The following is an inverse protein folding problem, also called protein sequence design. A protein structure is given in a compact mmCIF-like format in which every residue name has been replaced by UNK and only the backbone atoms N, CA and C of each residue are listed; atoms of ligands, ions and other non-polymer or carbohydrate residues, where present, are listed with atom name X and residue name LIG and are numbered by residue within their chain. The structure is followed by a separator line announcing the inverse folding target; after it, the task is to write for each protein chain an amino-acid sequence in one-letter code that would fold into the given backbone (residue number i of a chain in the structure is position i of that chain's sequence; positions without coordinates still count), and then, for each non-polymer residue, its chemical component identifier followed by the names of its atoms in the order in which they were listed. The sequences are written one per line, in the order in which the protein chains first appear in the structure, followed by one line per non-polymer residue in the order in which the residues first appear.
data_IF_109407366007
#
_entry.id   IF_109407366007
#
_cell.length_a   1.000
_cell.length_b   1.000
_cell.length_c   1.000
_cell.angle_alpha   90.00
_cell.angle_beta   90.00
_cell.angle_gamma   90.00
#
_symmetry.space_group_name_H-M   'P 1'
#
loop_
_entity.id
_entity.type
_entity.pdbx_description
1 polymer ?
#
# COMPACT_ATOMS: atom_id res chain seq x y z
N UNK A 1 -6.56 -10.75 94.00
CA UNK A 1 -7.75 -11.31 92.61
C UNK A 1 -7.85 -9.96 92.08
N UNK A 2 -7.74 -9.84 90.94
CA UNK A 2 -7.33 -10.59 89.66
C UNK A 2 -7.00 -9.44 88.59
N UNK A 3 -5.84 -10.24 87.88
CA UNK A 3 -5.72 -10.30 86.28
C UNK A 3 -5.60 -8.67 85.88
N UNK A 4 -4.29 -7.85 85.63
CA UNK A 4 -4.05 -7.44 84.25
C UNK A 4 -3.53 -8.30 83.18
N UNK A 5 -4.03 -8.01 82.07
CA UNK A 5 -4.22 -8.82 80.72
C UNK A 5 -3.39 -8.20 79.97
N UNK A 6 -2.46 -8.66 78.89
CA UNK A 6 -1.60 -7.91 77.80
C UNK A 6 -2.16 -7.53 76.67
N UNK A 7 -1.45 -6.05 76.17
CA UNK A 7 -1.73 -5.66 74.93
C UNK A 7 -1.55 -6.71 73.78
N UNK A 8 -2.72 -7.03 73.01
CA UNK A 8 -2.32 -7.95 71.55
C UNK A 8 -1.56 -6.92 70.73
N UNK A 9 -0.61 -6.69 70.50
CA UNK A 9 -0.32 -6.39 69.03
C UNK A 9 -0.35 -7.00 68.45
N UNK A 10 -0.51 -7.17 67.45
CA UNK A 10 -0.86 -8.03 65.80
C UNK A 10 -1.73 -7.40 64.96
N UNK A 11 -1.68 -6.21 64.93
CA UNK A 11 -2.73 -5.70 63.05
C UNK A 11 -1.30 -6.34 62.24
N UNK A 12 -1.48 -7.77 61.32
CA UNK A 12 -1.38 -7.70 60.46
C UNK A 12 -1.24 -7.22 59.75
N UNK A 13 -0.57 -6.44 58.14
CA UNK A 13 -0.92 -5.56 57.25
C UNK A 13 -1.75 -6.21 56.37
N UNK A 14 -2.88 -5.84 55.95
CA UNK A 14 -4.05 -6.33 54.98
C UNK A 14 -2.91 -6.12 53.67
N UNK A 15 -2.91 -7.46 53.77
CA UNK A 15 -2.01 -7.67 52.17
C UNK A 15 -2.98 -7.40 51.29
N UNK A 16 -2.79 -6.20 50.61
CA UNK A 16 -3.68 -5.73 49.42
C UNK A 16 -3.75 -6.94 48.10
N UNK A 17 -4.93 -7.41 48.20
CA UNK A 17 -5.40 -8.76 47.58
C UNK A 17 -5.00 -8.25 46.32
N UNK A 18 -4.08 -8.72 45.40
CA UNK A 18 -3.62 -8.79 44.35
C UNK A 18 -5.38 -8.82 43.27
N UNK A 19 -5.73 -8.42 42.65
CA UNK A 19 -7.45 -8.95 42.05
C UNK A 19 -6.76 -9.30 41.08
N UNK A 20 -6.24 -10.96 41.00
CA UNK A 20 -6.23 -11.72 39.86
C UNK A 20 -6.96 -11.45 38.50
N UNK A 21 -7.10 -10.19 37.81
CA UNK A 21 -7.66 -9.86 36.47
C UNK A 21 -7.76 -11.01 35.79
N UNK A 22 -8.67 -12.21 35.51
CA UNK A 22 -8.70 -13.05 34.32
C UNK A 22 -8.92 -11.95 33.49
N UNK A 23 -7.95 -12.76 32.45
CA UNK A 23 -7.75 -12.50 31.04
C UNK A 23 -8.37 -13.19 30.34
N UNK A 24 -9.96 -12.75 29.28
CA UNK A 24 -10.21 -14.01 28.30
C UNK A 24 -9.22 -14.70 27.31
N UNK A 25 -9.24 -15.51 26.58
CA UNK A 25 -8.81 -15.71 25.95
C UNK A 25 -8.55 -14.05 24.65
N UNK A 26 -7.45 -14.20 23.34
CA UNK A 26 -7.29 -13.44 22.49
C UNK A 26 -8.53 -13.93 21.64
N UNK A 27 -8.86 -12.97 20.95
CA UNK A 27 -10.05 -12.79 19.47
C UNK A 27 -9.11 -13.68 18.49
N UNK A 28 -9.30 -14.63 18.01
CA UNK A 28 -8.94 -15.64 17.02
C UNK A 28 -10.42 -15.32 16.07
N UNK A 29 -9.99 -14.65 14.46
CA UNK A 29 -10.77 -14.60 13.51
C UNK A 29 -11.19 -15.72 13.02
N UNK A 30 -12.86 -15.71 12.68
CA UNK A 30 -13.54 -17.19 11.71
C UNK A 30 -12.57 -16.86 10.47
N UNK A 31 -12.35 -18.01 9.97
CA UNK A 31 -11.61 -17.99 8.84
C UNK A 31 -12.25 -17.64 7.69
N UNK A 32 -11.67 -16.50 7.01
CA UNK A 32 -12.45 -15.56 6.28
C UNK A 32 -12.10 -16.34 4.87
N UNK A 33 -12.72 -17.52 4.62
CA UNK A 33 -12.87 -18.13 3.08
C UNK A 33 -12.99 -17.22 1.72
N UNK A 34 -13.34 -15.98 1.69
CA UNK A 34 -12.85 -14.79 1.00
C UNK A 34 -12.13 -14.87 -0.05
N UNK A 35 -12.21 -15.84 -1.08
CA UNK A 35 -11.16 -16.24 -2.31
C UNK A 35 -10.70 -14.89 -2.96
N UNK A 36 -9.40 -14.43 -2.47
CA UNK A 36 -8.41 -13.09 -3.17
C UNK A 36 -9.19 -13.73 -4.89
N UNK A 37 -8.95 -14.36 -4.83
CA UNK A 37 -9.00 -14.66 -6.55
C UNK A 37 -10.32 -14.29 -7.27
N UNK A 38 -11.34 -14.85 -6.43
CA UNK A 38 -13.41 -14.58 -7.43
C UNK A 38 -13.15 -12.93 -6.95
N UNK A 39 -12.31 -11.93 -6.52
CA UNK A 39 -12.87 -10.55 -5.84
C UNK A 39 -11.42 -10.21 -7.10
N UNK A 40 -10.46 -10.04 -7.44
CA UNK A 40 -9.97 -10.13 -9.04
C UNK A 40 -10.61 -10.31 -10.18
N UNK A 41 -11.05 -11.26 -10.23
CA UNK A 41 -12.01 -11.37 -11.47
C UNK A 41 -13.24 -10.63 -11.29
N UNK A 42 -13.99 -10.52 -10.35
CA UNK A 42 -15.05 -9.86 -10.15
C UNK A 42 -14.92 -8.23 -10.49
N UNK A 43 -13.25 -7.85 -10.13
CA UNK A 43 -12.76 -6.42 -10.18
C UNK A 43 -12.57 -5.90 -11.71
N UNK A 44 -11.37 -7.03 -12.36
CA UNK A 44 -11.74 -7.24 -14.18
C UNK A 44 -12.26 -7.16 -14.59
N UNK A 45 -13.71 -7.58 -14.59
CA UNK A 45 -14.81 -8.03 -15.09
C UNK A 45 -16.12 -6.49 -14.90
N UNK A 46 -15.73 -5.87 -13.52
CA UNK A 46 -16.28 -4.59 -13.10
C UNK A 46 -15.39 -3.40 -14.68
N UNK A 47 -13.99 -3.37 -13.98
CA UNK A 47 -13.50 -2.70 -14.69
C UNK A 47 -13.64 -2.83 -16.38
N UNK A 48 -13.88 -4.10 -16.96
CA UNK A 48 -13.91 -4.27 -18.63
C UNK A 48 -15.20 -3.57 -18.48
N UNK A 49 -16.32 -3.31 -17.97
CA UNK A 49 -17.75 -3.52 -18.41
C UNK A 49 -17.67 -1.79 -17.99
N UNK A 50 -17.57 -1.84 -17.38
CA UNK A 50 -17.58 0.50 -17.30
C UNK A 50 -16.35 0.97 -18.18
N UNK A 51 -15.56 -0.08 -18.40
CA UNK A 51 -14.31 0.98 -19.54
C UNK A 51 -15.12 0.82 -20.46
N UNK A 52 -15.93 -0.33 -21.36
CA UNK A 52 -17.05 -0.57 -22.44
C UNK A 52 -17.59 0.92 -22.43
N UNK A 53 -18.54 1.28 -21.48
CA UNK A 53 -19.74 2.24 -21.38
C UNK A 53 -18.65 4.16 -21.88
N UNK A 54 -17.19 3.89 -21.68
CA UNK A 54 -16.27 5.21 -21.55
C UNK A 54 -15.13 5.04 -22.88
N UNK A 55 -15.00 4.00 -23.17
CA UNK A 55 -13.93 4.13 -24.59
C UNK A 55 -14.84 3.41 -25.69
N UNK A 56 -14.62 4.69 -26.63
CA UNK A 56 -15.66 4.31 -28.00
C UNK A 56 -14.75 2.85 -28.60
N UNK A 57 -13.69 2.64 -28.56
CA UNK A 57 -13.25 1.67 -29.49
C UNK A 57 -12.57 0.64 -28.16
N UNK A 58 -13.42 -1.05 -28.32
CA UNK A 58 -13.28 -1.67 -27.47
C UNK A 58 -11.78 -2.36 -28.10
N UNK A 59 -11.09 -1.86 -29.15
CA UNK A 59 -9.78 -2.72 -28.96
C UNK A 59 -8.84 -1.40 -28.32
N UNK A 60 -9.23 -0.46 -28.06
CA UNK A 60 -8.02 0.21 -27.32
C UNK A 60 -8.45 0.04 -25.70
N UNK A 61 -9.41 -0.17 -25.39
CA UNK A 61 -9.87 -0.75 -24.35
C UNK A 61 -9.17 -1.94 -23.66
N UNK A 62 -9.07 -3.39 -24.87
CA UNK A 62 -8.40 -4.04 -24.23
C UNK A 62 -6.97 -4.08 -24.59
N UNK A 63 -6.67 -3.23 -25.71
CA UNK A 63 -4.83 -2.81 -25.57
C UNK A 63 -4.22 -2.27 -24.34
N UNK A 64 -5.04 -1.11 -23.47
CA UNK A 64 -4.77 -0.72 -22.54
C UNK A 64 -5.10 -1.73 -21.19
N UNK A 65 -5.71 -2.62 -21.60
CA UNK A 65 -6.47 -3.78 -20.71
C UNK A 65 -4.45 -4.40 -20.25
N UNK A 66 -4.32 -4.95 -21.27
CA UNK A 66 -3.27 -5.75 -21.82
C UNK A 66 -2.01 -4.93 -21.53
N UNK A 67 -1.44 -3.64 -21.32
CA UNK A 67 -0.73 -2.81 -20.98
C UNK A 67 -0.55 -3.18 -19.53
N UNK A 68 -1.84 -2.44 -18.72
CA UNK A 68 -1.83 -2.31 -17.67
C UNK A 68 -1.65 -4.00 -16.72
N UNK A 69 -1.88 -5.07 -17.53
CA UNK A 69 -2.25 -6.22 -16.88
C UNK A 69 -0.42 -6.83 -16.60
N UNK A 70 0.23 -6.36 -18.08
CA UNK A 70 1.93 -7.03 -17.82
C UNK A 70 2.56 -5.70 -16.87
N UNK A 71 2.24 -4.90 -16.86
CA UNK A 71 2.15 -4.01 -15.51
C UNK A 71 2.37 -4.61 -14.02
N UNK A 72 1.32 -5.18 -13.78
CA UNK A 72 0.81 -5.37 -12.26
C UNK A 72 1.29 -6.50 -12.54
N UNK A 73 1.45 -7.49 -13.52
CA UNK A 73 1.90 -9.22 -13.18
C UNK A 73 3.50 -8.85 -13.39
N UNK A 74 4.26 -7.57 -13.18
CA UNK A 74 5.36 -7.32 -13.06
C UNK A 74 5.72 -7.68 -11.61
N UNK A 75 4.58 -6.37 -11.08
CA UNK A 75 4.53 -6.24 -9.45
C UNK A 75 3.73 -7.37 -8.59
N UNK A 76 3.39 -8.25 -9.11
CA UNK A 76 2.79 -9.36 -8.52
C UNK A 76 3.75 -10.27 -8.45
N UNK A 77 4.75 -10.39 -9.85
CA UNK A 77 5.87 -11.81 -9.89
C UNK A 77 6.80 -11.40 -8.88
N UNK A 78 7.38 -9.91 -8.89
CA UNK A 78 7.94 -9.69 -7.90
C UNK A 78 7.87 -9.71 -6.62
N UNK A 79 6.73 -9.30 -6.09
CA UNK A 79 5.64 -9.45 -4.47
C UNK A 79 6.08 -11.02 -4.29
N UNK A 80 5.74 -12.10 -4.95
CA UNK A 80 5.62 -13.32 -4.86
C UNK A 80 7.20 -13.92 -5.03
N UNK A 81 8.12 -13.18 -5.71
CA UNK A 81 9.63 -13.69 -5.38
C UNK A 81 10.12 -13.22 -3.95
N UNK A 82 9.59 -12.37 -3.21
CA UNK A 82 10.25 -11.68 -2.19
C UNK A 82 9.76 -12.46 -1.31
N UNK A 83 8.54 -12.97 -1.28
CA UNK A 83 7.93 -13.73 -0.19
C UNK A 83 6.88 -12.79 0.27
N UNK A 84 6.21 -12.45 -0.42
CA UNK A 84 4.91 -11.75 0.23
C UNK A 84 3.33 -12.58 -0.01
N UNK A 85 2.81 -12.34 1.23
CA UNK A 85 1.72 -13.13 1.19
C UNK A 85 0.50 -12.78 1.03
N UNK A 86 -0.17 -13.13 1.34
CA UNK A 86 -2.17 -13.06 0.45
C UNK A 86 -2.38 -11.99 -0.36
N UNK A 87 -1.36 -12.64 -1.72
CA UNK A 87 -1.09 -11.66 -3.06
C UNK A 87 -2.13 -11.44 -3.65
N UNK A 88 -3.16 -10.48 -3.96
CA UNK A 88 -3.65 -10.04 -4.81
C UNK A 88 -3.96 -9.12 -6.11
N UNK A 89 -4.68 -9.20 -7.08
CA UNK A 89 -4.55 -7.97 -8.31
C UNK A 89 -6.20 -7.80 -8.26
N UNK A 90 -6.11 -6.21 -8.08
CA UNK A 90 -7.74 -5.83 -8.53
C UNK A 90 -7.56 -4.78 -9.21
N UNK A 91 -8.08 -4.94 -9.81
CA UNK A 91 -9.06 -3.55 -11.11
C UNK A 91 -9.58 -2.70 -10.46
N UNK A 92 -9.41 -1.12 -10.60
CA UNK A 92 -10.14 -0.43 -10.13
C UNK A 92 -10.48 0.96 -11.47
N UNK A 93 -11.90 0.68 -11.87
CA UNK A 93 -12.30 1.27 -13.12
C UNK A 93 -11.57 2.49 -13.09
N UNK A 94 -11.18 2.91 -14.69
CA UNK A 94 -10.77 4.49 -15.02
C UNK A 94 -9.15 4.94 -14.10
N UNK A 95 -8.59 4.41 -13.25
CA UNK A 95 -7.43 4.27 -12.77
C UNK A 95 -6.34 3.55 -13.17
N UNK A 96 -6.87 2.14 -13.58
CA UNK A 96 -5.65 1.42 -13.80
C UNK A 96 -6.29 -0.29 -12.41
N UNK A 97 -4.80 -0.43 -11.93
CA UNK A 97 -5.01 -1.82 -10.79
C UNK A 97 -4.42 -1.71 -10.13
N UNK A 98 -3.86 -2.38 -8.90
CA UNK A 98 -3.55 -2.44 -7.90
C UNK A 98 -2.81 -4.30 -7.43
N UNK A 99 -1.45 -4.30 -7.51
CA UNK A 99 -1.14 -5.89 -6.72
C UNK A 99 -1.02 -5.23 -4.87
N UNK A 100 -2.18 -6.13 -4.47
CA UNK A 100 -2.19 -5.89 -2.64
C UNK A 100 -1.20 -7.24 -2.34
N UNK A 101 -0.84 -7.08 -1.47
CA UNK A 101 0.15 -8.23 -0.14
C UNK A 101 0.95 -7.79 1.04
N UNK A 102 1.13 -8.67 1.82
CA UNK A 102 1.36 -8.81 2.93
C UNK A 102 2.83 -9.14 3.19
N UNK A 103 3.85 -8.52 3.70
CA UNK A 103 4.96 -8.86 4.39
C UNK A 103 5.24 -8.26 5.55
N UNK A 104 5.78 -8.68 6.91
CA UNK A 104 6.55 -7.91 7.87
C UNK A 104 7.66 -7.23 7.71
N UNK A 105 8.39 -7.66 7.28
CA UNK A 105 10.18 -7.29 6.53
C UNK A 105 9.78 -6.49 5.30
N UNK A 106 9.77 -5.01 5.29
CA UNK A 106 10.20 -4.47 3.86
C UNK A 106 11.69 -3.96 3.70
N UNK A 107 12.08 -4.73 2.82
CA UNK A 107 13.45 -3.93 2.55
C UNK A 107 13.41 -3.08 1.53
N UNK A 108 14.21 -1.89 1.30
CA UNK A 108 14.49 -0.71 0.60
C UNK A 108 14.95 -1.19 -1.12
N UNK A 109 15.54 -2.14 -1.16
CA UNK A 109 16.35 -3.09 -2.38
C UNK A 109 14.94 -3.83 -3.48
N UNK A 110 14.60 -4.43 -2.12
CA UNK A 110 13.11 -5.23 -2.55
C UNK A 110 12.03 -4.05 -3.07
N UNK A 111 11.81 -3.08 -2.25
CA UNK A 111 10.91 -2.27 -2.59
C UNK A 111 11.30 -1.64 -4.12
N UNK A 112 12.17 -1.44 -4.70
CA UNK A 112 12.90 -0.60 -5.35
C UNK A 112 12.81 -1.64 -6.87
N UNK A 113 12.92 -2.96 -6.41
CA UNK A 113 12.78 -3.77 -7.69
C UNK A 113 11.42 -4.14 -8.03
N UNK A 114 10.72 -4.58 -6.90
CA UNK A 114 9.10 -4.39 -7.03
C UNK A 114 8.56 -3.45 -7.88
N UNK A 115 8.91 -1.85 -7.33
CA UNK A 115 8.24 -0.85 -7.95
C UNK A 115 8.73 -0.60 -9.78
N UNK A 116 10.24 -1.26 -9.86
CA UNK A 116 10.57 -0.87 -11.17
C UNK A 116 9.97 -2.13 -12.05
N UNK A 117 9.72 -3.40 -11.63
CA UNK A 117 9.25 -4.60 -11.99
C UNK A 117 7.98 -4.60 -13.01
N UNK A 118 7.12 -3.47 -12.80
CA UNK A 118 6.13 -3.13 -13.06
C UNK A 118 6.11 -2.39 -14.57
N UNK A 119 6.73 -1.46 -14.46
CA UNK A 119 6.79 -0.43 -15.41
C UNK A 119 7.71 -0.82 -16.35
N UNK A 120 9.05 -1.92 -16.37
CA UNK A 120 10.29 -2.10 -16.95
C UNK A 120 9.79 -2.73 -18.34
N UNK A 121 9.13 -4.20 -17.86
CA UNK A 121 8.92 -4.98 -18.77
C UNK A 121 7.50 -3.98 -20.13
N UNK A 122 6.98 -3.36 -19.56
CA UNK A 122 5.85 -2.84 -20.85
C UNK A 122 6.79 -1.90 -21.61
N UNK A 123 7.81 -0.81 -20.84
CA UNK A 123 8.46 -0.38 -21.92
C UNK A 123 9.56 -0.91 -22.35
N UNK A 124 10.09 -2.47 -21.85
CA UNK A 124 11.06 -3.25 -23.06
C UNK A 124 10.12 -3.77 -23.86
N UNK A 125 8.60 -4.19 -24.06
CA UNK A 125 7.76 -4.92 -25.06
C UNK A 125 8.09 -3.62 -26.14
N UNK A 126 7.31 -2.45 -25.79
CA UNK A 126 7.03 -1.16 -26.38
C UNK A 126 8.45 -1.19 -26.92
N UNK A 127 9.54 -1.19 -26.83
CA UNK A 127 11.01 -1.04 -27.42
C UNK A 127 11.30 -2.03 -28.51
N UNK A 128 11.57 -3.42 -28.16
CA UNK A 128 10.82 -3.92 -29.31
C UNK A 128 10.45 -4.30 -30.24
N UNK A 129 9.02 -4.26 -29.98
CA UNK A 129 8.58 -3.80 -31.01
C UNK A 129 8.87 -2.94 -32.29
N UNK A 130 9.80 -1.73 -31.53
CA UNK A 130 9.87 -0.69 -32.76
C UNK A 130 11.05 -1.55 -33.46
N UNK A 131 11.52 -2.72 -33.61
CA UNK A 131 12.20 -3.53 -34.32
C UNK A 131 11.42 -4.03 -35.60
N UNK A 132 10.36 -4.58 -35.59
CA UNK A 132 9.44 -4.59 -36.89
C UNK A 132 8.82 -3.96 -37.69
N UNK A 133 8.53 -2.97 -37.08
CA UNK A 133 8.26 -1.46 -37.27
C UNK A 133 9.19 -0.89 -38.28
N UNK A 134 9.99 -0.76 -37.32
CA UNK A 134 11.39 -0.27 -38.75
C UNK A 134 11.20 -0.93 -40.03
N UNK A 135 11.29 -2.16 -40.32
CA UNK A 135 10.80 -3.02 -41.64
C UNK A 135 9.29 -2.45 -41.61
N UNK A 136 8.95 -2.90 -41.54
CA UNK A 136 6.90 -2.49 -41.73
C UNK A 136 6.45 -1.20 -41.12
N UNK A 137 6.37 -0.01 -41.44
CA UNK A 137 5.73 0.69 -40.87
C UNK A 137 4.60 0.99 -40.54
N UNK A 138 3.86 -0.08 -41.57
CA UNK A 138 2.02 -0.03 -41.51
C UNK A 138 1.74 -1.16 -40.86
N UNK A 139 2.76 -2.07 -40.11
CA UNK A 139 2.42 -3.49 -39.46
C UNK A 139 1.02 -2.90 -38.50
N UNK A 140 0.05 -4.16 -38.56
CA UNK A 140 -1.40 -4.22 -37.81
C UNK A 140 -1.44 -5.43 -37.37
N UNK A 141 -1.25 -5.48 -35.81
CA UNK A 141 -1.82 -6.77 -35.25
C UNK A 141 -3.03 -6.59 -34.60
N UNK A 142 -3.61 -7.45 -34.48
CA UNK A 142 -5.08 -7.34 -34.26
C UNK A 142 -5.86 -6.04 -34.40
N UNK A 143 -5.78 -5.54 -35.71
CA UNK A 143 -6.44 -4.41 -35.77
C UNK A 143 -6.12 -2.91 -35.48
N UNK A 144 -4.68 -3.08 -34.70
CA UNK A 144 -4.61 -1.88 -34.42
C UNK A 144 -3.43 -1.65 -34.70
N UNK A 145 -2.90 0.03 -35.09
CA UNK A 145 -1.21 -0.29 -35.87
C UNK A 145 -0.09 -0.85 -34.63
N UNK A 146 1.02 -1.74 -35.28
CA UNK A 146 2.26 -1.97 -34.17
C UNK A 146 2.91 -0.81 -33.26
N UNK A 147 2.93 0.29 -34.25
CA UNK A 147 3.55 1.79 -33.75
C UNK A 147 2.25 2.31 -32.47
N UNK A 148 1.28 1.91 -32.76
CA UNK A 148 0.32 2.49 -31.79
C UNK A 148 -0.06 1.44 -30.29
N UNK A 149 0.26 0.23 -30.49
CA UNK A 149 0.77 -1.01 -29.39
C UNK A 149 2.16 -0.44 -28.53
N UNK A 150 2.87 -0.41 -29.58
CA UNK A 150 4.20 0.22 -28.78
C UNK A 150 4.36 1.05 -28.28
N UNK A 151 3.76 2.54 -28.96
CA UNK A 151 3.88 3.76 -27.80
C UNK A 151 3.00 3.35 -26.52
N UNK A 152 2.00 3.05 -26.59
CA UNK A 152 0.79 2.84 -25.65
C UNK A 152 1.71 2.00 -24.61
N UNK A 153 2.41 0.85 -25.02
CA UNK A 153 3.47 0.42 -24.02
C UNK A 153 4.78 1.03 -22.77
N UNK A 154 5.19 1.61 -23.97
CA UNK A 154 5.95 2.75 -23.66
C UNK A 154 5.56 4.25 -22.74
N UNK A 155 4.41 4.76 -23.17
CA UNK A 155 3.62 5.59 -22.71
C UNK A 155 3.00 5.57 -21.26
N UNK A 156 2.33 4.30 -21.35
CA UNK A 156 2.06 4.26 -19.70
C UNK A 156 2.55 3.83 -18.84
N UNK A 157 3.35 2.87 -19.21
CA UNK A 157 4.78 2.55 -17.98
C UNK A 157 5.66 3.99 -17.25
N UNK A 158 5.89 5.18 -18.65
CA UNK A 158 6.19 6.23 -17.94
C UNK A 158 5.68 7.06 -17.64
N UNK A 159 4.42 6.48 -17.46
CA UNK A 159 3.37 8.07 -16.52
C UNK A 159 3.90 7.46 -15.17
N UNK A 160 3.86 6.23 -15.11
CA UNK A 160 3.43 5.15 -13.55
C UNK A 160 4.92 5.43 -13.50
N UNK A 161 6.19 5.95 -14.03
CA UNK A 161 7.48 6.41 -13.26
C UNK A 161 8.03 7.59 -13.25
N UNK A 162 7.00 8.48 -13.87
CA UNK A 162 7.03 10.52 -12.87
C UNK A 162 7.57 9.99 -11.91
N UNK A 163 7.86 11.17 -11.08
CA UNK A 163 8.14 11.75 -9.85
C UNK A 163 6.97 12.26 -9.54
N UNK A 164 5.91 11.37 -9.01
CA UNK A 164 4.71 12.05 -8.37
C UNK A 164 4.12 10.82 -7.90
N UNK A 165 3.78 11.42 -6.67
CA UNK A 165 3.08 10.22 -5.71
C UNK A 165 1.80 10.33 -5.99
N UNK A 166 0.88 9.17 -5.96
CA UNK A 166 1.28 7.60 -5.28
C UNK A 166 1.89 7.03 -6.58
N UNK A 167 2.54 7.05 -7.99
CA UNK A 167 2.66 6.47 -9.32
C UNK A 167 4.03 5.72 -8.90
N UNK A 168 4.22 4.77 -9.59
CA UNK A 168 5.68 3.64 -9.15
C UNK A 168 6.83 4.74 -9.12
N UNK A 169 7.54 5.39 -9.77
CA UNK A 169 8.61 6.61 -9.56
C UNK A 169 8.15 7.30 -8.41
N UNK A 170 7.50 7.81 -8.05
CA UNK A 170 7.05 8.83 -6.90
C UNK A 170 7.59 7.52 -5.50
N UNK A 171 7.11 6.81 -5.63
CA UNK A 171 6.68 5.49 -4.58
C UNK A 171 8.43 5.31 -4.66
N UNK A 172 9.08 5.22 -5.56
CA UNK A 172 10.77 4.35 -5.79
C UNK A 172 11.54 5.69 -5.17
N UNK A 173 11.05 6.81 -5.24
CA UNK A 173 12.23 7.91 -5.40
C UNK A 173 11.41 8.30 -3.39
N UNK A 174 10.40 8.41 -2.94
CA UNK A 174 10.05 8.56 -1.63
C UNK A 174 10.80 7.03 -0.87
N UNK A 175 10.75 5.88 -0.92
CA UNK A 175 11.05 4.52 -0.10
C UNK A 175 12.11 5.00 -0.58
N UNK A 176 13.50 5.46 -1.10
CA UNK A 176 14.74 4.89 -1.93
C UNK A 176 16.04 5.81 -0.95
N UNK A 177 15.02 7.66 -1.59
CA UNK A 177 16.06 9.08 -0.97
C UNK A 177 15.50 9.58 -0.41
N UNK A 178 13.93 9.72 0.29
CA UNK A 178 13.37 10.71 0.72
C UNK A 178 12.93 10.08 2.38
N UNK A 179 12.72 9.24 2.49
CA UNK A 179 11.95 8.46 3.55
C UNK A 179 13.09 7.61 4.98
N UNK A 180 14.37 8.67 4.27
CA UNK A 180 15.89 8.82 5.86
C UNK A 180 14.81 10.03 6.39
N UNK A 181 14.24 10.94 6.00
CA UNK A 181 13.77 12.18 6.22
C UNK A 181 11.83 12.43 6.70
N UNK A 182 11.37 11.96 7.58
CA UNK A 182 10.38 12.06 7.25
C UNK A 182 9.53 13.10 6.95
N UNK A 183 10.08 14.53 7.20
CA UNK A 183 9.54 15.72 6.55
C UNK A 183 9.83 16.00 5.35
N UNK A 184 10.98 15.47 4.40
CA UNK A 184 11.16 15.70 3.48
C UNK A 184 10.31 14.61 2.48
N UNK A 185 9.61 13.48 2.96
CA UNK A 185 8.67 12.49 2.73
C UNK A 185 7.46 13.37 2.26
N UNK A 186 6.96 13.78 3.69
CA UNK A 186 6.19 14.55 3.61
C UNK A 186 6.01 15.63 2.40
N UNK A 187 6.96 16.06 3.07
CA UNK A 187 6.95 17.99 1.48
C UNK A 187 6.76 17.69 0.23
N UNK A 188 7.17 16.07 -0.28
CA UNK A 188 7.52 15.90 -1.50
C UNK A 188 6.03 14.92 -2.05
N UNK A 189 5.30 14.23 -0.77
CA UNK A 189 4.10 14.07 -0.74
C UNK A 189 2.61 15.53 -1.18
N UNK A 190 3.09 16.18 -0.69
CA UNK A 190 2.12 17.55 -0.57
C UNK A 190 2.09 18.33 -1.84
N UNK A 191 4.06 18.20 -2.49
CA UNK A 191 4.18 18.84 -3.91
C UNK A 191 3.57 17.87 -4.87
N UNK A 192 3.32 16.56 -4.51
CA UNK A 192 2.83 15.39 -5.39
C UNK A 192 1.13 16.06 -5.78
N UNK A 193 0.48 16.25 -4.70
CA UNK A 193 -1.14 16.45 -4.12
C UNK A 193 -1.44 18.13 -4.90
N UNK A 194 -0.58 18.73 -4.90
CA UNK A 194 -0.49 20.20 -5.69
C UNK A 194 -0.39 20.35 -6.98
N UNK A 195 0.99 18.98 -7.88
CA UNK A 195 0.84 18.94 -9.30
C UNK A 195 -0.26 18.18 -9.84
N UNK A 196 -1.02 17.28 -9.18
CA UNK A 196 -2.20 16.31 -9.73
C UNK A 196 -3.10 17.28 -9.08
N UNK A 197 -3.59 18.00 -8.12
CA UNK A 197 -4.92 18.79 -8.47
C UNK A 197 -4.64 20.00 -9.83
N UNK A 198 -3.53 20.54 -9.60
CA UNK A 198 -3.15 21.62 -10.91
C UNK A 198 -3.39 20.71 -12.38
N UNK A 199 -2.78 19.63 -12.49
CA UNK A 199 -3.37 19.08 -13.64
C UNK A 199 -4.88 19.04 -14.11
N UNK A 200 -6.06 18.14 -12.89
CA UNK A 200 -7.36 17.66 -13.00
C UNK A 200 -7.30 19.70 -13.17
N UNK A 201 -7.44 20.35 -12.79
CA UNK A 201 -7.94 22.02 -13.03
C UNK A 201 -7.55 22.25 -14.36
N UNK A 202 -6.05 22.43 -14.99
CA UNK A 202 -6.02 22.38 -16.37
C UNK A 202 -6.81 21.71 -17.51
N UNK A 203 -6.49 20.81 -17.53
CA UNK A 203 -6.96 19.15 -18.14
C UNK A 203 -8.83 19.27 -18.03
N UNK A 204 -9.41 19.53 -16.42
CA UNK A 204 -10.65 18.76 -17.03
C UNK A 204 -11.06 17.21 -16.76
N UNK A 205 -9.86 16.98 -15.79
CA UNK A 205 -9.99 15.47 -15.15
C UNK A 205 -10.34 15.17 -14.16
N UNK A 206 -11.52 15.61 -13.48
CA UNK A 206 -12.03 15.12 -12.05
C UNK A 206 -11.93 13.99 -11.11
N UNK A 207 -12.15 12.96 -12.02
CA UNK A 207 -11.68 11.50 -11.57
C UNK A 207 -10.43 11.07 -11.07
N UNK A 208 -9.31 11.99 -11.39
CA UNK A 208 -7.78 12.28 -10.84
C UNK A 208 -8.18 12.17 -9.47
N UNK A 209 -8.76 13.11 -8.68
CA UNK A 209 -9.03 13.82 -7.71
C UNK A 209 -9.24 12.74 -6.26
N UNK A 210 -9.87 11.40 -6.97
CA UNK A 210 -9.32 10.40 -6.34
C UNK A 210 -7.80 9.73 -5.65
N UNK A 211 -6.64 10.27 -6.20
CA UNK A 211 -5.39 10.46 -5.62
C UNK A 211 -4.96 11.25 -4.43
N UNK A 212 -5.23 12.75 -4.85
CA UNK A 212 -5.31 13.70 -3.91
C UNK A 212 -6.03 12.87 -2.24
N UNK A 213 -7.09 12.62 -2.70
CA UNK A 213 -8.43 12.35 -1.52
C UNK A 213 -7.27 10.96 -1.08
N UNK A 214 -7.22 10.29 -1.51
CA UNK A 214 -6.79 9.23 -0.77
C UNK A 214 -5.46 9.25 -0.12
N UNK A 215 -3.94 10.32 -0.64
CA UNK A 215 -3.34 10.66 -0.09
C UNK A 215 -3.53 11.69 1.46
N UNK A 216 -4.44 12.10 1.04
CA UNK A 216 -4.88 12.99 2.46
C UNK A 216 -5.23 12.10 3.62
N UNK A 217 -6.36 11.07 3.26
CA UNK A 217 -6.89 10.30 4.13
C UNK A 217 -5.89 9.27 4.81
N UNK A 218 -4.51 8.62 3.54
CA UNK A 218 -3.38 8.32 4.26
C UNK A 218 -2.61 9.17 5.27
N UNK A 219 -2.22 9.74 5.24
CA UNK A 219 -1.61 10.89 5.74
C UNK A 219 -2.31 11.20 7.33
N UNK A 220 -3.32 11.36 7.23
CA UNK A 220 -4.39 11.16 8.76
C UNK A 220 -4.05 10.41 9.39
N UNK A 221 -4.19 9.01 8.66
CA UNK A 221 -4.20 7.56 9.22
C UNK A 221 -2.83 7.21 9.72
N UNK A 222 -1.51 7.90 9.31
CA UNK A 222 -0.36 7.31 9.93
C UNK A 222 -0.49 7.90 11.04
N UNK A 223 -0.64 9.64 11.01
CA UNK A 223 -1.24 10.18 12.49
C UNK A 223 -1.69 9.45 13.69
N UNK A 224 -2.57 8.80 12.98
CA UNK A 224 -3.41 8.18 14.36
C UNK A 224 -2.52 6.37 14.36
N UNK A 225 -2.24 6.18 13.38
CA UNK A 225 -1.76 4.73 13.36
C UNK A 225 -0.32 4.91 14.59
N UNK A 226 0.51 6.43 14.32
CA UNK A 226 1.69 6.38 15.24
C UNK A 226 1.88 7.08 16.63
N UNK A 227 0.55 7.35 16.92
CA UNK A 227 -0.13 8.01 18.04
C UNK A 227 -0.18 6.93 18.79
N UNK A 228 -1.11 5.69 18.48
CA UNK A 228 -1.52 4.26 18.61
C UNK A 228 -0.13 3.47 18.78
N UNK A 229 0.59 3.34 18.86
CA UNK A 229 2.16 2.94 18.64
C UNK A 229 2.85 3.28 19.63
N UNK A 230 2.94 4.58 19.94
CA UNK A 230 3.61 5.34 20.54
C UNK A 230 3.23 4.63 22.23
N UNK A 231 1.34 4.74 22.02
CA UNK A 231 0.55 4.29 23.46
C UNK A 231 0.84 3.33 23.91
N UNK A 232 1.18 2.20 23.13
CA UNK A 232 1.23 0.79 22.95
C UNK A 232 2.85 0.92 23.82
N UNK A 233 3.19 1.20 23.01
CA UNK A 233 5.10 1.30 23.61
C UNK A 233 5.39 1.67 24.62
N UNK A 234 4.68 3.25 25.01
CA UNK A 234 4.89 3.62 26.43
C UNK A 234 4.15 2.27 27.60
N UNK A 235 2.62 1.71 27.06
CA UNK A 235 3.11 0.64 28.00
C UNK A 235 3.10 -0.45 28.43
N UNK A 236 4.73 -0.82 27.69
CA UNK A 236 5.70 -1.72 28.03
C UNK A 236 5.43 -2.80 27.20
N UNK A 237 4.50 -2.80 26.00
CA UNK A 237 3.59 -4.00 25.27
C UNK A 237 4.81 -4.23 24.13
N UNK A 238 5.44 -5.56 23.97
CA UNK A 238 6.06 -5.71 23.04
C UNK A 238 5.32 -6.22 21.40
N UNK A 239 5.39 -4.92 20.56
CA UNK A 239 4.33 -5.16 19.22
C UNK A 239 5.33 -5.55 17.96
N UNK A 240 6.86 -5.86 18.31
CA UNK A 240 7.59 -6.87 17.58
C UNK A 240 7.38 -8.27 17.27
N UNK A 241 6.06 -8.86 17.56
CA UNK A 241 5.75 -10.41 17.31
C UNK A 241 4.51 -10.47 16.24
N UNK A 242 4.90 -11.41 15.69
CA UNK A 242 3.15 -12.37 15.19
C UNK A 242 1.81 -12.39 15.98
N UNK A 243 0.47 -11.53 15.15
CA UNK A 243 -0.84 -11.34 16.63
C UNK A 243 -0.80 -12.95 16.83
N UNK A 244 -0.43 -14.03 16.43
CA UNK A 244 -0.50 -15.76 16.69
C UNK A 244 0.13 -15.80 18.17
N UNK A 245 1.13 -15.03 17.97
CA UNK A 245 2.02 -15.02 19.22
C UNK A 245 1.92 -13.79 21.06
N UNK A 246 1.00 -13.10 20.37
CA UNK A 246 0.57 -11.70 21.08
C UNK A 246 0.15 -12.45 22.29
N UNK A 247 0.20 -12.75 23.61
CA UNK A 247 -0.46 -13.05 25.00
C UNK A 247 -1.88 -12.35 25.13
N UNK A 248 -2.63 -13.29 25.85
CA UNK A 248 -3.89 -12.61 25.98
C UNK A 248 -4.41 -11.77 26.87
N UNK A 249 -3.45 -10.99 27.52
CA UNK A 249 -3.23 -10.18 28.61
C UNK A 249 -2.91 -8.81 27.69
N UNK A 250 -1.89 -8.96 26.57
CA UNK A 250 -1.30 -7.49 25.99
C UNK A 250 -2.55 -7.26 24.71
N UNK A 251 -3.06 -8.48 24.62
CA UNK A 251 -4.37 -8.05 23.52
C UNK A 251 -5.52 -7.32 24.13
N UNK A 252 -6.08 -7.50 25.21
CA UNK A 252 -7.05 -6.96 25.86
C UNK A 252 -6.47 -5.64 26.29
N UNK A 253 -5.04 -5.69 26.86
CA UNK A 253 -4.94 -4.04 27.10
C UNK A 253 -4.24 -3.22 25.85
N UNK A 254 -4.15 -3.59 24.89
CA UNK A 254 -3.83 -2.93 23.70
C UNK A 254 -5.38 -2.79 23.21
N UNK A 255 -6.29 -3.56 23.30
CA UNK A 255 -7.59 -3.24 23.05
C UNK A 255 -8.48 -2.15 23.99
N UNK A 256 -7.53 -2.06 24.83
CA UNK A 256 -8.22 -0.87 25.89
C UNK A 256 -7.99 0.48 25.62
N UNK A 257 -6.43 0.34 25.03
CA UNK A 257 -5.73 1.74 24.14
C UNK A 257 -6.46 2.33 22.78
N UNK A 258 -6.95 0.86 22.30
CA UNK A 258 -7.39 1.04 20.71
C UNK A 258 -8.93 1.44 20.78
N UNK A 259 -9.77 1.20 22.03
CA UNK A 259 -10.81 1.76 22.20
C UNK A 259 -10.97 3.30 22.66
N UNK A 260 -10.30 3.47 23.57
CA UNK A 260 -10.01 4.79 24.15
C UNK A 260 -9.68 5.86 23.00
N UNK A 261 -8.80 5.94 22.13
CA UNK A 261 -8.24 6.38 21.23
C UNK A 261 -8.96 6.79 19.97
N UNK A 262 -9.50 5.53 19.17
CA UNK A 262 -10.44 5.65 18.30
C UNK A 262 -11.94 6.17 18.61
N UNK A 263 -12.31 6.86 18.25
CA UNK A 263 -13.53 7.01 18.38
C UNK A 263 -14.78 6.11 17.43
N UNK A 264 -14.59 5.52 16.34
CA UNK A 264 -15.10 4.37 15.89
C UNK A 264 -16.01 3.25 17.11
N UNK A 265 -15.15 3.30 18.36
CA UNK A 265 -15.19 2.65 19.14
C UNK A 265 -15.80 2.85 20.76
N UNK A 266 -15.80 4.25 21.27
CA UNK A 266 -16.26 4.64 21.99
C UNK A 266 -17.58 3.90 22.81
N UNK A 267 -18.35 3.15 22.09
CA UNK A 267 -19.84 2.94 22.72
C UNK A 267 -19.54 1.12 23.70
N UNK A 268 -17.71 0.95 23.23
CA UNK A 268 -17.42 -0.24 23.76
C UNK A 268 -16.78 0.26 24.73
N UNK A 269 -17.34 -0.97 25.94
CA UNK A 269 -16.46 -1.01 27.11
C UNK A 269 -15.17 -1.56 27.30
N UNK A 270 -14.04 -0.60 27.74
CA UNK A 270 -12.96 -1.35 27.79
C UNK A 270 -12.20 -2.21 28.46
N UNK A 271 -13.33 -2.20 29.60
CA UNK A 271 -13.19 -3.79 30.83
C UNK A 271 -12.90 -2.62 32.59
N UNK A 272 -13.04 -3.50 33.37
CA UNK A 272 -13.70 -4.92 33.63
C UNK A 272 -15.01 -4.89 33.72
N UNK A 273 -15.95 -5.85 33.26
CA UNK A 273 -15.56 -6.98 32.39
C UNK A 273 -15.04 -6.81 31.32
N UNK A 274 -14.08 -7.81 30.54
CA UNK A 274 -13.31 -8.06 29.56
C UNK A 274 -14.68 -9.48 28.70
N UNK A 275 -15.42 -8.39 28.12
CA UNK A 275 -16.06 -8.68 26.82
C UNK A 275 -15.96 -8.91 25.22
N UNK A 276 -16.10 -9.55 24.70
CA UNK A 276 -16.30 -9.43 23.28
C UNK A 276 -17.21 -8.93 22.79
N UNK A 277 -16.81 -7.66 21.40
CA UNK A 277 -18.06 -6.81 21.55
C UNK A 277 -18.26 -7.10 20.24
N UNK A 278 -19.08 -6.61 19.16
CA UNK A 278 -19.93 -7.04 17.84
C UNK A 278 -19.13 -6.14 17.25
N UNK A 279 -17.57 -5.56 17.35
CA UNK A 279 -16.84 -4.61 15.85
C UNK A 279 -15.67 -5.75 16.59
N UNK A 280 -15.38 -6.53 17.57
CA UNK A 280 -13.92 -7.13 17.96
C UNK A 280 -12.97 -7.56 16.96
N UNK A 281 -13.63 -8.10 15.46
CA UNK A 281 -13.06 -8.20 14.38
C UNK A 281 -11.82 -7.15 13.71
N UNK A 282 -12.99 -5.81 13.51
CA UNK A 282 -12.31 -4.62 12.92
C UNK A 282 -11.41 -4.44 14.39
N UNK A 283 -11.49 -4.14 16.00
CA UNK A 283 -10.33 -4.35 16.94
C UNK A 283 -9.24 -4.69 16.57
N UNK A 284 -9.64 -6.00 16.30
CA UNK A 284 -8.47 -7.66 15.94
C UNK A 284 -7.45 -6.73 15.17
N UNK A 285 -8.12 -6.01 14.09
CA UNK A 285 -7.64 -5.86 12.40
C UNK A 285 -7.03 -4.56 13.11
N UNK A 286 -7.18 -3.70 13.72
CA UNK A 286 -6.48 -2.26 14.02
C UNK A 286 -5.19 -3.18 14.82
N UNK A 287 -5.51 -3.68 16.20
CA UNK A 287 -4.68 -4.51 16.21
C UNK A 287 -3.30 -4.85 15.59
N UNK A 288 -3.50 -5.84 15.22
CA UNK A 288 -3.16 -6.84 13.95
C UNK A 288 -1.80 -5.57 12.84
N UNK A 289 -2.41 -4.64 12.90
CA UNK A 289 -1.37 -3.25 11.68
C UNK A 289 -1.16 -2.82 12.49
N UNK A 290 -0.74 -2.89 14.47
CA UNK A 290 -0.02 -1.70 14.98
C UNK A 290 1.01 -3.13 15.10
N UNK A 291 1.15 -4.59 15.10
CA UNK A 291 2.33 -5.16 14.70
C UNK A 291 3.20 -5.37 14.20
N UNK A 292 4.61 -4.81 14.40
CA UNK A 292 5.40 -3.99 13.30
C UNK A 292 5.43 -4.27 12.04
N UNK A 293 5.34 -3.69 10.95
CA UNK A 293 6.16 -3.53 10.01
C UNK A 293 6.98 -2.94 9.60
N UNK A 294 8.49 -3.29 9.53
CA UNK A 294 9.80 -2.68 9.38
C UNK A 294 10.06 -2.59 8.24
N UNK A 295 10.23 -1.21 7.38
CA UNK A 295 11.25 -0.78 6.68
C UNK A 295 13.07 -0.64 6.57
N UNK A 296 13.27 -1.61 6.09
CA UNK A 296 14.77 -1.90 6.57
C UNK A 296 15.41 -1.20 5.20
N UNK A 297 16.08 -0.40 5.79
CA UNK A 297 17.11 0.80 4.67
C UNK A 297 18.35 0.18 4.37
N UNK A 298 18.67 -0.89 3.83
CA UNK A 298 19.53 -1.42 3.08
C UNK A 298 19.93 -1.75 1.68
N UNK A 299 19.65 -0.02 1.23
CA UNK A 299 20.45 0.08 -0.69
C UNK A 299 21.88 0.92 -0.17
N UNK A 300 22.90 0.53 -0.80
CA UNK A 300 24.15 0.95 -0.08
C UNK A 300 24.13 2.49 -1.47
N UNK A 301 24.80 3.56 -1.15
CA UNK A 301 24.71 4.46 -2.15
C UNK A 301 25.11 4.59 -3.35
N UNK A 302 26.05 3.31 -3.52
CA UNK A 302 25.93 2.69 -5.23
C UNK A 302 25.00 1.89 -5.46
N UNK A 303 24.10 1.35 -4.73
CA UNK A 303 22.93 0.60 -4.93
C UNK A 303 22.03 1.95 -5.92
N UNK A 304 21.63 3.31 -4.80
CA UNK A 304 20.61 4.42 -4.73
C UNK A 304 21.20 4.75 -6.12
N UNK A 305 22.46 5.14 -6.63
CA UNK A 305 23.18 5.40 -7.82
C UNK A 305 22.90 4.56 -8.82
N UNK A 306 22.67 3.35 -8.95
CA UNK A 306 22.47 2.32 -10.06
C UNK A 306 20.67 2.15 -10.39
N UNK A 307 20.23 2.13 -9.37
CA UNK A 307 18.14 2.48 -9.34
C UNK A 307 18.03 3.39 -10.12
N UNK A 308 18.65 4.80 -9.91
CA UNK A 308 18.52 6.27 -10.17
C UNK A 308 19.04 6.17 -11.61
N UNK A 309 19.70 5.20 -11.86
CA UNK A 309 20.03 5.43 -13.66
C UNK A 309 19.02 4.88 -13.99
N UNK A 310 18.86 3.16 -13.36
CA UNK A 310 18.00 2.31 -14.10
C UNK A 310 16.46 2.95 -14.82
N UNK A 311 16.07 3.94 -13.76
CA UNK A 311 14.99 4.91 -13.87
C UNK A 311 14.97 6.01 -14.96
N UNK A 312 15.81 6.54 -14.49
CA UNK A 312 16.39 7.69 -15.12
C UNK A 312 16.44 7.40 -16.91
N UNK A 313 16.92 5.88 -17.63
CA UNK A 313 17.34 5.58 -18.32
C UNK A 313 15.81 5.23 -19.19
N UNK A 314 15.11 4.59 -18.23
CA UNK A 314 13.59 3.73 -18.96
C UNK A 314 12.77 5.23 -19.00
N UNK A 315 12.73 6.05 -18.39
CA UNK A 315 12.10 7.28 -18.57
C UNK A 315 12.27 7.77 -19.69
N UNK A 316 13.72 8.23 -19.58
CA UNK A 316 14.40 8.97 -21.17
C UNK A 316 14.32 7.83 -22.20
N UNK A 317 13.40 6.34 -22.03
CA UNK A 317 13.54 5.52 -23.64
C UNK A 317 12.89 5.74 -24.60
N UNK A 318 11.86 6.60 -24.34
CA UNK A 318 11.20 7.09 -25.62
C UNK A 318 12.46 7.68 -26.80
N UNK A 319 13.37 9.02 -25.84
CA UNK A 319 14.19 10.16 -26.69
C UNK A 319 15.34 9.27 -27.03
N UNK A 320 15.82 8.31 -26.54
CA UNK A 320 16.80 7.25 -26.69
C UNK A 320 17.12 6.35 -28.09
N UNK A 321 15.43 5.93 -27.54
CA UNK A 321 15.50 5.24 -29.39
C UNK A 321 14.50 6.20 -30.18
N UNK A 322 14.47 7.34 -30.22
CA UNK A 322 13.74 8.79 -31.32
C UNK A 322 12.52 7.61 -31.87
N UNK A 323 11.99 7.33 -30.76
CA UNK A 323 10.14 7.07 -30.98
C UNK A 323 9.60 7.94 -31.48
N UNK A 324 8.39 8.33 -32.43
CA UNK A 324 8.12 9.34 -32.70
C UNK A 324 6.43 9.36 -31.63
N UNK A 325 6.86 11.03 -30.66
CA UNK A 325 6.34 11.28 -29.82
C UNK A 325 5.15 12.14 -30.55
N UNK A 326 4.66 12.23 -31.91
CA UNK A 326 3.94 13.20 -31.85
C UNK A 326 2.87 12.65 -31.78
N UNK A 327 1.76 11.56 -31.45
CA UNK A 327 0.81 11.38 -30.53
C UNK A 327 0.76 12.13 -29.63
N UNK A 328 1.48 12.96 -28.53
CA UNK A 328 1.52 13.17 -27.45
C UNK A 328 0.74 14.40 -27.42
N UNK A 329 1.30 15.22 -28.65
CA UNK A 329 0.35 16.22 -28.91
C UNK A 329 -0.69 16.58 -29.45
N UNK A 330 -1.58 15.19 -29.74
CA UNK A 330 -3.11 14.54 -29.57
C UNK A 330 -3.79 15.09 -28.41
N UNK A 331 -2.81 14.75 -27.12
CA UNK A 331 -3.31 15.07 -25.88
C UNK A 331 -3.21 16.26 -24.70
N UNK A 332 -2.29 17.10 -25.10
CA UNK A 332 -1.54 18.15 -24.98
C UNK A 332 -2.70 19.26 -25.48
N UNK A 333 -3.44 19.04 -26.39
CA UNK A 333 -4.56 20.07 -26.95
C UNK A 333 -5.56 20.17 -25.65
#
# INVERSE_FOLDING_TARGET
MEHTEPVSENAQPAVAADVYVAYPPKYLPAANNTNIWIKSIVSLALYLVLGYFIFPDVKILILITIVVLIHELGHFLAMKYFGYKDLGMFFIPLLGAYVSGTKKEISQRESAIILLAGPLPGIIIGLLLQIPIGHQPHAVFAGVSLQYISLLFVFLNIINLLPIYPLDGGQLLNRVFLNENETISRIFIIISIVVICWFVWKHNFPFLLIFPVMMVARMFGEKQQNRLEQKVECSGINTNIDYEELPDKDYWEIRKIVIEEIQLFKDITPGPPFEYSHKEEKIMNVIQNLMHRYLIQDVSVLGKLLIFIIWVLAAASPWLFKMNLSFFNQFLR
#
